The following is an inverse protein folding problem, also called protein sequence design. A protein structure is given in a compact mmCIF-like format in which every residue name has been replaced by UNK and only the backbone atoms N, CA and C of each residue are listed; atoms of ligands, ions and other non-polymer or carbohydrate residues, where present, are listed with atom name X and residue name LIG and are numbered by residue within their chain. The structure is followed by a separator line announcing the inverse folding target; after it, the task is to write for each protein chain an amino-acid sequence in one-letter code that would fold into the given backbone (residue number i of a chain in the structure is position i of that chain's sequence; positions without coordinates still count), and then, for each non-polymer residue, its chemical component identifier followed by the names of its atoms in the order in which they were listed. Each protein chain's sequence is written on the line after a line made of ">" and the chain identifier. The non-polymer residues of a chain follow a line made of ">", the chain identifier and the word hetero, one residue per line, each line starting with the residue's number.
data_IF_066435959656
#
_entry.id   IF_066435959656
#
_cell.length_a   1.000
_cell.length_b   1.000
_cell.length_c   1.000
_cell.angle_alpha   90.00
_cell.angle_beta   90.00
_cell.angle_gamma   90.00
#
_symmetry.space_group_name_H-M   'P 1'
#
loop_
_entity.id
_entity.type
_entity.pdbx_description
1 polymer ?
#
# COMPACT_ATOMS: atom_id res chain seq x y z
N UNK A 1 25.68 12.08 7.60
CA UNK A 1 26.34 10.20 8.44
C UNK A 1 25.59 9.77 9.59
N UNK A 2 24.41 8.99 9.06
CA UNK A 2 24.41 7.73 9.83
C UNK A 2 23.13 6.81 8.86
N UNK A 3 24.04 6.02 8.11
CA UNK A 3 23.33 4.84 7.21
C UNK A 3 23.60 3.80 8.48
N UNK A 4 22.99 3.34 9.56
CA UNK A 4 22.93 2.39 9.68
C UNK A 4 22.43 0.97 8.96
N UNK A 5 23.29 0.94 7.52
CA UNK A 5 23.31 0.09 6.66
C UNK A 5 22.71 -1.35 6.79
N UNK A 6 21.49 -1.72 7.07
CA UNK A 6 20.76 -2.78 7.05
C UNK A 6 20.12 -3.17 5.79
N UNK A 7 21.15 -3.54 4.89
CA UNK A 7 20.69 -3.96 3.17
C UNK A 7 19.29 -4.30 3.31
N UNK A 8 18.65 -3.37 3.06
CA UNK A 8 16.73 -3.89 2.70
C UNK A 8 16.61 -5.54 1.57
N UNK A 9 16.77 -6.36 2.19
CA UNK A 9 16.59 -7.70 1.24
C UNK A 9 14.71 -8.28 1.26
N UNK A 10 14.23 -7.59 2.19
CA UNK A 10 13.01 -8.45 1.99
C UNK A 10 12.00 -8.09 0.99
N UNK A 11 11.49 -9.22 0.43
CA UNK A 11 10.32 -8.26 -0.49
C UNK A 11 8.65 -8.67 0.04
N UNK A 12 7.87 -7.87 0.24
CA UNK A 12 6.75 -8.51 0.88
C UNK A 12 5.31 -8.14 -0.07
N UNK A 13 4.33 -9.62 -0.77
CA UNK A 13 3.76 -10.16 -1.83
C UNK A 13 2.60 -10.15 -0.99
N UNK A 14 1.31 -9.56 -1.74
CA UNK A 14 0.16 -9.92 -1.72
C UNK A 14 -0.78 -9.74 -2.91
N UNK A 15 -1.93 -10.23 -2.74
CA UNK A 15 -3.13 -10.38 -3.84
C UNK A 15 -4.30 -11.57 -4.01
N UNK A 16 -3.82 -11.77 -3.49
CA UNK A 16 -4.54 -13.65 -2.74
C UNK A 16 -4.86 -13.49 -0.85
N UNK A 17 -5.33 -14.76 -0.52
CA UNK A 17 -5.61 -15.15 1.02
C UNK A 17 -3.80 -14.97 1.12
N UNK A 18 -3.23 -14.98 1.26
CA UNK A 18 -1.98 -15.26 1.34
C UNK A 18 -0.62 -14.06 1.32
N UNK A 19 0.07 -13.51 2.46
CA UNK A 19 0.70 -12.44 2.46
C UNK A 19 1.61 -12.84 2.77
N UNK A 20 3.04 -12.76 2.78
CA UNK A 20 4.28 -13.51 2.60
C UNK A 20 5.15 -12.81 2.43
N UNK A 21 6.46 -13.06 2.76
CA UNK A 21 7.75 -12.39 3.14
C UNK A 21 8.58 -13.49 2.19
N UNK A 22 9.93 -12.78 0.95
CA UNK A 22 11.21 -13.60 0.42
C UNK A 22 12.25 -12.37 1.08
N UNK A 23 13.00 -13.65 1.22
CA UNK A 23 14.40 -12.72 1.84
C UNK A 23 15.13 -13.03 0.32
N UNK A 24 15.30 -11.66 -0.38
CA UNK A 24 16.11 -11.52 -1.85
C UNK A 24 17.57 -12.14 -1.71
N UNK A 25 18.20 -12.32 -0.50
CA UNK A 25 19.43 -12.50 -0.58
C UNK A 25 19.96 -14.19 0.09
N UNK A 26 18.69 -15.04 0.38
CA UNK A 26 18.92 -16.15 0.47
C UNK A 26 18.21 -16.96 -0.62
N UNK A 27 18.49 -18.22 -1.08
CA UNK A 27 18.09 -19.22 -1.92
C UNK A 27 17.65 -20.05 -1.11
N UNK A 28 16.01 -20.68 -1.78
CA UNK A 28 15.25 -22.22 -1.30
C UNK A 28 15.09 -23.00 -2.80
N UNK A 29 15.76 -23.49 -3.44
CA UNK A 29 14.96 -24.72 -4.44
C UNK A 29 15.47 -23.86 -5.87
N UNK A 30 16.77 -22.52 -5.99
CA UNK A 30 16.39 -22.13 -6.90
C UNK A 30 15.62 -20.81 -7.22
N UNK A 31 14.52 -20.11 -5.89
CA UNK A 31 14.42 -18.77 -5.73
C UNK A 31 14.58 -18.45 -4.57
N UNK A 32 13.76 -17.14 -4.51
CA UNK A 32 14.18 -16.62 -2.82
C UNK A 32 13.11 -17.02 -1.83
N UNK A 33 14.14 -17.03 -0.64
CA UNK A 33 13.76 -18.02 0.24
C UNK A 33 12.14 -17.32 0.74
N UNK A 34 11.45 -17.80 1.07
CA UNK A 34 10.22 -17.88 1.97
C UNK A 34 10.43 -17.73 3.39
N UNK A 35 10.65 -16.44 3.88
CA UNK A 35 10.83 -16.70 5.21
C UNK A 35 9.49 -16.08 6.28
N UNK A 36 8.79 -15.41 5.95
CA UNK A 36 7.36 -15.48 6.83
C UNK A 36 5.84 -15.87 5.78
N UNK A 37 5.00 -15.82 6.39
CA UNK A 37 3.90 -16.53 5.87
C UNK A 37 2.53 -15.73 7.10
N UNK A 38 1.90 -15.38 6.25
CA UNK A 38 0.28 -15.01 7.02
C UNK A 38 -0.96 -15.54 5.95
N UNK A 39 -1.93 -15.92 6.74
CA UNK A 39 -3.40 -15.96 6.03
C UNK A 39 -4.43 -15.84 7.24
N UNK A 40 -4.89 -15.26 7.04
CA UNK A 40 -6.20 -14.56 8.00
C UNK A 40 -7.04 -15.64 9.08
N UNK A 41 -7.46 -16.66 7.66
CA UNK A 41 -8.44 -18.00 8.12
C UNK A 41 -7.12 -18.60 9.34
N UNK A 42 -5.95 -18.66 9.38
CA UNK A 42 -5.50 -19.44 10.27
C UNK A 42 -5.37 -18.74 12.21
N UNK A 43 -6.20 -17.24 11.87
CA UNK A 43 -5.83 -16.13 13.08
C UNK A 43 -7.38 -16.45 13.74
N UNK A 44 -6.97 -17.19 14.50
CA UNK A 44 -7.77 -17.46 15.43
C UNK A 44 -8.68 -16.05 16.33
N UNK A 45 -7.35 -15.70 16.69
CA UNK A 45 -7.57 -14.11 17.67
C UNK A 45 -8.29 -13.01 16.70
N UNK A 46 -8.65 -13.20 15.45
CA UNK A 46 -9.40 -12.48 14.71
C UNK A 46 -10.94 -12.84 15.08
N UNK A 47 -11.76 -12.13 14.68
CA UNK A 47 -13.11 -12.25 14.97
C UNK A 47 -13.55 -13.12 13.30
N UNK A 48 -14.32 -14.23 13.85
CA UNK A 48 -14.42 -15.20 12.36
C UNK A 48 -14.95 -14.58 11.11
N UNK A 49 -16.01 -13.29 11.73
CA UNK A 49 -16.37 -12.41 10.70
C UNK A 49 -14.82 -11.14 9.78
N UNK A 50 -14.07 -11.67 10.83
CA UNK A 50 -13.00 -10.90 9.34
C UNK A 50 -12.16 -11.59 8.61
N UNK A 51 -12.06 -12.94 9.33
CA UNK A 51 -11.07 -13.74 8.58
C UNK A 51 -11.58 -14.16 7.14
N UNK A 52 -12.80 -14.20 6.57
CA UNK A 52 -13.12 -14.40 4.99
C UNK A 52 -12.70 -12.78 4.25
N UNK A 53 -11.91 -11.89 4.95
CA UNK A 53 -12.47 -10.72 4.10
C UNK A 53 -11.09 -10.07 3.76
N UNK A 54 -9.96 -11.29 3.79
CA UNK A 54 -8.29 -11.52 3.34
C UNK A 54 -7.91 -11.75 2.19
N UNK A 55 -9.49 -12.61 1.56
CA UNK A 55 -8.86 -13.26 0.34
C UNK A 55 -8.21 -13.14 -0.86
N UNK A 56 -8.70 -11.65 -0.85
CA UNK A 56 -7.80 -10.77 -2.39
C UNK A 56 -7.46 -9.52 -1.52
N UNK A 57 -6.06 -9.72 -0.69
CA UNK A 57 -5.28 -8.73 -0.32
C UNK A 57 -4.74 -7.67 -1.43
N UNK A 58 -4.65 -6.25 -1.12
CA UNK A 58 -4.69 -5.20 -2.06
C UNK A 58 -3.34 -4.86 -1.76
N UNK A 59 -2.51 -4.52 -0.66
CA UNK A 59 -1.52 -3.95 -0.22
C UNK A 59 -0.98 -4.14 1.37
N UNK A 60 0.36 -4.77 1.25
CA UNK A 60 0.78 -5.09 2.75
C UNK A 60 2.19 -3.63 2.74
N UNK A 61 1.50 -2.91 3.29
CA UNK A 61 2.96 -2.16 3.85
C UNK A 61 3.83 -1.86 5.36
N UNK A 62 4.77 -2.05 4.88
CA UNK A 62 5.54 -1.84 6.39
C UNK A 62 5.45 -1.01 7.03
N UNK A 63 5.67 -1.13 8.48
CA UNK A 63 6.01 -0.38 8.91
C UNK A 63 6.26 -0.21 10.54
N UNK A 64 6.72 0.75 11.45
CA UNK A 64 7.98 0.05 12.82
C UNK A 64 8.96 -0.44 12.37
N UNK A 65 9.65 0.20 11.64
CA UNK A 65 11.15 -0.57 11.40
C UNK A 65 10.79 -1.76 10.42
N UNK A 66 9.22 -1.96 9.55
CA UNK A 66 9.70 -3.27 8.79
C UNK A 66 8.82 -4.41 9.99
N UNK A 67 8.64 -4.21 11.54
CA UNK A 67 7.94 -5.32 12.10
C UNK A 67 6.49 -5.21 12.28
N UNK A 68 5.51 -4.63 11.48
CA UNK A 68 4.29 -4.66 11.63
C UNK A 68 4.08 -4.49 10.10
N UNK A 69 2.69 -5.17 9.94
CA UNK A 69 2.51 -4.59 8.46
C UNK A 69 0.99 -4.12 8.39
N UNK A 70 0.50 -2.83 7.79
CA UNK A 70 -0.23 -2.77 7.26
C UNK A 70 -1.30 -3.66 6.39
N UNK A 71 -2.31 -4.40 6.02
CA UNK A 71 -3.23 -4.90 5.19
C UNK A 71 -4.05 -4.77 5.00
N UNK A 72 -4.28 -4.39 3.54
CA UNK A 72 -5.56 -4.23 3.52
C UNK A 72 -6.55 -4.84 2.14
N UNK A 73 -7.66 -5.03 1.97
CA UNK A 73 -8.17 -5.86 1.02
C UNK A 73 -9.25 -5.85 0.39
N UNK A 74 -9.69 -5.67 -0.71
CA UNK A 74 -10.97 -6.16 -1.35
C UNK A 74 -11.99 -6.83 -0.69
N UNK A 75 -11.70 -7.62 -0.32
CA UNK A 75 -12.44 -8.68 0.84
C UNK A 75 -13.36 -7.93 1.87
N UNK A 76 -12.87 -6.52 2.22
CA UNK A 76 -13.76 -5.63 2.91
C UNK A 76 -12.39 -4.96 4.24
N UNK A 77 -11.42 -5.94 4.22
CA UNK A 77 -10.46 -6.46 5.08
C UNK A 77 -9.15 -5.07 5.41
N UNK A 78 -8.77 -4.83 6.58
CA UNK A 78 -8.37 -4.31 7.17
C UNK A 78 -7.34 -4.79 8.39
N UNK A 79 -6.13 -4.50 8.60
CA UNK A 79 -5.47 -5.47 9.31
C UNK A 79 -4.05 -4.80 10.03
N UNK A 80 -3.56 -4.40 10.76
CA UNK A 80 -2.43 -4.62 11.89
C UNK A 80 -1.69 -5.56 12.32
N UNK A 81 -0.88 -6.38 11.51
CA UNK A 81 -0.15 -7.49 11.73
C UNK A 81 1.26 -7.40 12.60
N UNK A 82 1.43 -8.35 13.81
CA UNK A 82 2.50 -8.38 14.38
C UNK A 82 3.04 -9.23 13.47
N UNK A 83 5.09 -8.86 12.79
CA UNK A 83 5.49 -10.33 11.85
C UNK A 83 6.12 -10.67 12.99
N UNK A 84 6.56 -10.87 13.99
CA UNK A 84 7.43 -11.65 14.94
C UNK A 84 6.56 -12.84 15.32
N UNK A 85 5.21 -12.49 15.57
CA UNK A 85 3.95 -13.44 16.08
C UNK A 85 2.60 -13.75 15.15
N UNK A 86 2.59 -12.96 14.40
CA UNK A 86 1.99 -13.02 13.31
C UNK A 86 1.20 -12.65 14.02
N UNK A 87 0.24 -11.95 15.14
CA UNK A 87 -1.25 -11.40 16.09
C UNK A 87 -1.30 -10.37 15.15
N UNK A 88 -3.05 -10.13 15.29
CA UNK A 88 -3.48 -9.07 14.54
C UNK A 88 -3.87 -8.01 16.17
N UNK A 89 -3.22 -6.69 16.03
CA UNK A 89 -3.68 -5.71 17.00
C UNK A 89 -4.65 -4.76 16.68
N UNK A 90 -4.90 -4.71 15.25
CA UNK A 90 -5.91 -3.88 15.10
C UNK A 90 -6.62 -4.62 14.01
N UNK A 91 -8.15 -4.23 13.74
CA UNK A 91 -8.76 -4.82 12.20
C UNK A 91 -10.11 -4.06 11.92
N UNK A 92 -10.13 -3.92 10.95
CA UNK A 92 -11.57 -3.15 11.04
C UNK A 92 -12.34 -3.39 9.14
N UNK A 93 -13.42 -3.60 9.17
CA UNK A 93 -14.37 -3.46 8.17
C UNK A 93 -14.33 -2.67 7.08
N UNK A 94 -13.58 -2.36 6.17
CA UNK A 94 -13.93 -1.23 5.36
C UNK A 94 -13.71 -1.72 3.56
N UNK A 95 -15.43 -1.12 2.92
CA UNK A 95 -15.50 -1.67 1.79
C UNK A 95 -14.44 -1.39 0.97
N UNK A 96 -14.26 -2.83 0.36
CA UNK A 96 -13.12 -2.67 -0.93
C UNK A 96 -12.00 -1.84 -0.93
N UNK A 97 -10.82 -1.75 0.78
CA UNK A 97 -10.11 -0.97 1.31
C UNK A 97 -8.46 -1.94 0.72
N UNK A 98 -8.29 -0.87 -0.27
CA UNK A 98 -7.29 -0.98 -1.35
C UNK A 98 -5.79 -0.58 -1.08
N UNK A 99 -5.61 0.62 0.02
CA UNK A 99 -4.75 1.38 0.83
C UNK A 99 -5.02 1.52 2.18
N UNK A 100 -4.03 1.26 2.92
CA UNK A 100 -3.97 2.19 4.54
C UNK A 100 -2.71 2.55 4.90
N UNK A 101 -3.01 3.70 5.50
CA UNK A 101 -1.25 4.01 5.93
C UNK A 101 -1.56 4.61 7.77
N UNK A 102 -0.55 4.68 8.33
CA UNK A 102 -0.45 4.78 9.75
C UNK A 102 -0.41 6.37 10.00
N UNK A 103 -1.19 6.94 10.83
CA UNK A 103 -1.45 8.58 11.08
C UNK A 103 -0.49 8.81 12.48
N UNK A 104 0.01 10.18 12.84
CA UNK A 104 0.30 10.43 14.48
C UNK A 104 -0.70 10.31 15.42
N UNK A 105 -0.40 9.79 16.10
CA UNK A 105 -1.63 10.34 17.72
C UNK A 105 -1.97 7.85 17.52
N UNK A 106 -1.64 6.95 17.06
CA UNK A 106 -2.23 5.97 17.09
C UNK A 106 -3.40 5.44 16.33
N UNK A 107 -3.07 6.23 15.02
CA UNK A 107 -4.03 6.52 13.68
C UNK A 107 -4.24 5.85 12.65
N UNK A 108 -4.80 5.44 11.98
CA UNK A 108 -4.69 4.66 10.25
C UNK A 108 -5.50 5.59 9.57
N UNK A 109 -5.49 5.83 8.16
CA UNK A 109 -6.48 6.37 7.08
C UNK A 109 -5.93 5.28 6.53
N UNK A 110 -7.24 4.84 5.55
CA UNK A 110 -7.81 3.72 4.49
C UNK A 110 -8.65 4.38 3.42
N UNK A 111 -8.05 3.52 2.53
CA UNK A 111 -8.81 4.28 1.26
C UNK A 111 -9.51 3.01 0.57
N UNK A 112 -10.52 3.39 0.52
CA UNK A 112 -11.73 2.45 0.26
C UNK A 112 -12.43 2.68 -1.00
N UNK A 113 -11.94 1.94 -1.95
CA UNK A 113 -12.25 1.58 -3.55
C UNK A 113 -14.27 1.96 -4.09
N UNK A 114 -13.90 1.61 -4.98
CA UNK A 114 -15.72 1.74 -5.33
C UNK A 114 -16.24 0.66 -5.43
N UNK A 115 -17.45 0.79 -4.20
CA UNK A 115 -18.20 -0.32 -4.04
C UNK A 115 -19.64 -0.14 -4.67
N UNK A 116 -20.39 -1.56 -5.20
CA UNK A 116 -21.85 -1.34 -6.01
C UNK A 116 -22.58 -1.23 -4.87
N UNK A 117 -22.23 -1.35 -3.64
CA UNK A 117 -23.32 -1.06 -2.32
C UNK A 117 -23.29 0.38 -1.59
N UNK A 118 -22.82 1.57 -2.28
CA UNK A 118 -22.41 2.87 -2.10
C UNK A 118 -22.01 3.05 -0.64
N UNK A 119 -21.19 1.94 -0.19
CA UNK A 119 -20.42 2.22 1.04
C UNK A 119 -18.68 2.11 1.19
N UNK A 120 -18.41 2.40 -0.74
CA UNK A 120 -17.04 2.30 -0.68
C UNK A 120 -16.65 4.05 -1.03
N UNK A 121 -15.77 4.45 -2.37
CA UNK A 121 -15.42 5.64 -2.59
C UNK A 121 -15.41 6.81 -1.64
N UNK A 122 -14.22 6.49 -0.56
CA UNK A 122 -13.57 6.75 0.56
C UNK A 122 -12.22 6.58 1.38
N UNK A 123 -12.69 7.69 2.07
CA UNK A 123 -11.13 8.00 3.16
C UNK A 123 -11.52 8.09 4.30
N UNK A 124 -11.21 6.84 5.18
CA UNK A 124 -11.76 6.27 6.47
C UNK A 124 -10.21 6.67 7.57
N UNK A 125 -10.93 7.18 8.42
CA UNK A 125 -9.93 7.21 9.59
C UNK A 125 -10.04 6.80 10.85
N UNK A 126 -9.37 5.69 11.26
CA UNK A 126 -9.54 4.86 12.69
C UNK A 126 -8.26 4.94 13.69
N UNK A 127 -9.09 4.84 15.21
CA UNK A 127 -7.78 4.77 16.26
C UNK A 127 -7.81 2.99 16.32
N UNK A 128 -6.36 2.77 16.25
CA UNK A 128 -5.89 1.52 16.20
C UNK A 128 -6.52 1.07 17.56
N UNK A 129 -6.35 1.13 19.09
CA UNK A 129 -7.03 0.99 20.18
C UNK A 129 -8.32 1.11 20.20
N UNK A 130 -9.20 1.61 19.13
CA UNK A 130 -10.53 1.03 18.94
C UNK A 130 -11.33 0.20 17.59
N UNK A 131 -10.78 -1.36 17.17
CA UNK A 131 -11.08 -1.69 15.91
C UNK A 131 -12.88 -1.25 15.60
N UNK A 132 -12.92 -0.92 14.40
CA UNK A 132 -14.09 -1.20 13.50
C UNK A 132 -15.06 0.14 13.67
N UNK A 133 -14.16 1.17 15.02
CA UNK A 133 -14.74 2.50 15.21
C UNK A 133 -14.23 3.51 14.06
N UNK A 134 -15.25 4.05 12.96
CA UNK A 134 -14.42 4.94 12.59
C UNK A 134 -14.62 6.23 13.13
N UNK A 135 -13.73 7.54 13.32
CA UNK A 135 -13.11 8.82 13.64
C UNK A 135 -13.84 9.61 12.60
N UNK A 136 -13.33 9.57 11.54
CA UNK A 136 -14.25 10.60 10.66
C UNK A 136 -13.97 9.79 9.35
N UNK A 137 -14.60 10.44 7.94
CA UNK A 137 -14.46 9.83 6.70
C UNK A 137 -15.26 10.99 5.68
N UNK A 138 -14.20 11.03 4.55
CA UNK A 138 -13.94 11.86 3.24
C UNK A 138 -14.50 11.12 2.25
N UNK A 139 -15.39 11.88 0.96
CA UNK A 139 -15.16 11.14 0.05
C UNK A 139 -14.18 11.28 -0.83
N UNK A 140 -13.50 10.01 -0.88
CA UNK A 140 -12.42 9.24 -2.12
C UNK A 140 -13.08 8.86 -3.16
N UNK A 141 -13.09 9.10 -4.89
CA UNK A 141 -13.93 8.08 -5.81
C UNK A 141 -12.60 7.59 -5.87
N UNK A 142 -13.05 6.11 -6.28
CA UNK A 142 -12.26 4.68 -5.99
C UNK A 142 -10.80 5.29 -5.81
N UNK A 143 -10.86 5.24 -4.38
CA UNK A 143 -9.45 5.34 -3.43
C UNK A 143 -8.32 4.37 -3.31
N UNK A 144 -7.15 4.41 -4.09
CA UNK A 144 -6.05 2.77 -4.20
C UNK A 144 -5.07 3.41 -3.64
N UNK A 145 -4.56 4.98 -3.18
CA UNK A 145 -3.54 4.86 -2.44
C UNK A 145 -3.63 6.34 -0.99
N UNK A 146 -2.80 5.88 -0.33
CA UNK A 146 -3.03 6.64 0.71
C UNK A 146 -1.38 7.08 1.10
N UNK A 147 -0.65 8.23 1.95
CA UNK A 147 0.57 8.27 2.15
C UNK A 147 0.49 9.03 2.90
N UNK A 148 1.51 9.47 3.64
CA UNK A 148 1.65 10.07 5.44
C UNK A 148 2.92 10.65 5.01
N UNK A 149 3.16 12.09 5.07
CA UNK A 149 4.26 12.75 4.30
C UNK A 149 4.69 13.02 5.91
N UNK A 150 5.47 12.71 6.79
CA UNK A 150 5.70 13.18 7.49
C UNK A 150 7.04 14.59 7.78
N UNK A 151 7.05 14.85 6.85
CA UNK A 151 8.16 15.63 6.21
C UNK A 151 7.50 17.34 6.16
N UNK A 152 5.93 16.88 5.11
CA UNK A 152 5.27 18.06 4.98
C UNK A 152 3.83 17.94 6.43
N UNK A 153 3.61 17.40 6.69
CA UNK A 153 2.64 16.87 7.83
C UNK A 153 1.39 16.77 6.89
N UNK A 154 1.87 16.02 5.69
CA UNK A 154 -0.02 15.93 4.60
C UNK A 154 -0.42 14.58 4.27
N UNK A 155 -1.33 14.15 4.41
CA UNK A 155 -1.85 12.93 3.93
C UNK A 155 -2.28 12.99 2.42
N UNK A 156 -1.49 12.23 1.93
CA UNK A 156 -1.56 12.58 -0.08
C UNK A 156 -2.85 10.85 0.16
N UNK A 157 -4.17 11.33 -0.48
CA UNK A 157 -4.97 10.53 -1.16
C UNK A 157 -5.35 10.38 -2.51
N UNK A 158 -4.73 9.06 -3.15
CA UNK A 158 -4.69 8.90 -4.28
C UNK A 158 -6.73 8.15 -4.90
N UNK A 159 -7.18 9.52 -5.31
CA UNK A 159 -8.42 8.81 -6.07
C UNK A 159 -7.99 8.25 -7.47
N UNK A 160 -9.37 8.24 -8.30
CA UNK A 160 -9.09 7.76 -9.95
C UNK A 160 -8.75 8.64 -10.63
N UNK A 161 -9.16 10.21 -10.53
CA UNK A 161 -8.74 11.06 -11.24
C UNK A 161 -7.82 12.31 -10.43
N UNK A 162 -7.88 11.98 -9.18
CA UNK A 162 -6.91 13.24 -8.78
C UNK A 162 -5.71 12.73 -7.47
N UNK A 163 -4.87 13.47 -6.77
CA UNK A 163 -4.71 13.13 -5.46
C UNK A 163 -5.34 14.42 -4.59
N UNK A 164 -5.74 13.70 -3.24
CA UNK A 164 -6.54 14.85 -2.69
C UNK A 164 -5.26 14.81 -1.71
N UNK A 165 -4.99 15.67 -1.04
CA UNK A 165 -3.86 16.49 0.25
C UNK A 165 -5.44 17.24 1.15
N UNK A 166 -4.64 16.56 2.21
CA UNK A 166 -5.29 16.76 3.71
C UNK A 166 -3.86 17.06 4.66
N UNK A 167 -4.20 18.12 5.62
CA UNK A 167 -3.84 18.47 6.67
C UNK A 167 -4.51 17.53 8.03
N UNK A 168 -3.85 17.56 9.05
CA UNK A 168 -4.51 16.51 10.36
C UNK A 168 -4.82 17.98 10.53
N UNK A 169 -6.12 17.46 11.14
CA UNK A 169 -6.91 19.25 12.05
C UNK A 169 -7.77 18.56 13.83
N UNK A 170 -7.60 19.70 14.11
CA UNK A 170 -7.77 19.16 15.50
C UNK A 170 -7.87 17.36 16.35
N UNK A 171 -6.80 17.27 15.89
CA UNK A 171 -5.87 16.02 15.77
C UNK A 171 -6.03 15.57 17.36
N UNK A 172 -5.27 15.77 18.19
CA UNK A 172 -5.27 15.32 19.56
C UNK A 172 -6.88 15.48 20.39
N UNK A 173 -7.79 16.11 20.01
CA UNK A 173 -9.32 16.06 20.20
C UNK A 173 -9.69 15.05 20.61
N UNK A 174 -11.14 14.56 20.96
CA UNK A 174 -11.72 13.67 20.85
C UNK A 174 -12.38 13.46 19.52
N UNK A 175 -12.56 14.80 18.54
CA UNK A 175 -13.19 14.62 17.44
C UNK A 175 -11.87 14.96 15.99
N UNK A 176 -11.37 14.35 16.34
CA UNK A 176 -10.27 14.73 15.25
C UNK A 176 -10.95 14.52 13.42
N UNK A 177 -9.90 15.67 12.56
CA UNK A 177 -10.36 15.47 11.16
C UNK A 177 -9.48 15.64 10.29
N UNK A 178 -9.86 15.72 9.22
CA UNK A 178 -9.07 16.03 8.01
C UNK A 178 -9.19 17.19 7.71
N UNK A 179 -8.42 18.14 7.35
CA UNK A 179 -8.98 19.58 6.57
C UNK A 179 -7.96 19.31 4.72
N UNK A 180 -9.31 19.33 4.29
CA UNK A 180 -8.60 19.16 2.83
C UNK A 180 -8.27 20.36 2.22
N UNK A 181 -6.72 20.03 1.95
CA UNK A 181 -5.99 21.69 1.16
C UNK A 181 -5.84 21.71 -0.40
N UNK A 182 -5.81 20.54 -0.95
CA UNK A 182 -5.85 20.61 -2.54
C UNK A 182 -6.67 19.53 -2.67
N UNK A 183 -6.86 19.32 -4.37
CA UNK A 183 -7.07 18.28 -5.01
C UNK A 183 -6.12 18.74 -6.32
N UNK A 184 -5.24 17.64 -6.54
CA UNK A 184 -4.65 17.87 -7.77
C UNK A 184 -4.74 16.66 -8.53
N UNK A 185 -5.49 17.21 -9.96
CA UNK A 185 -5.96 16.21 -11.70
C UNK A 185 -4.47 15.49 -11.70
N UNK A 186 -4.77 14.18 -11.78
CA UNK A 186 -3.83 13.01 -12.14
C UNK A 186 -3.98 13.40 -14.11
N UNK A 187 -2.70 13.25 -14.42
CA UNK A 187 -2.18 13.62 -16.34
C UNK A 187 -3.38 12.55 -16.85
N UNK A 188 -3.79 11.44 -15.98
CA UNK A 188 -4.89 10.38 -16.64
C UNK A 188 -5.59 9.79 -15.46
N UNK A 189 -6.63 8.95 -15.46
CA UNK A 189 -7.70 8.41 -14.72
C UNK A 189 -6.54 7.35 -14.52
N UNK A 190 -7.90 6.44 -13.58
CA UNK A 190 -7.48 5.07 -13.54
C UNK A 190 -6.46 5.29 -12.07
N UNK A 191 -6.11 5.76 -11.58
CA UNK A 191 -4.79 5.75 -10.43
C UNK A 191 -4.44 4.31 -9.39
N UNK A 192 -3.54 3.74 -9.48
CA UNK A 192 -3.79 2.28 -8.94
C UNK A 192 -2.88 1.92 -7.87
N UNK A 193 -1.61 3.13 -7.42
CA UNK A 193 -0.93 2.75 -6.75
C UNK A 193 -0.26 4.57 -6.47
N UNK A 194 -0.28 4.48 -5.18
CA UNK A 194 0.77 6.13 -4.70
C UNK A 194 1.99 5.10 -4.19
N UNK A 195 2.94 5.63 -4.23
CA UNK A 195 4.25 4.64 -3.04
C UNK A 195 5.33 5.82 -3.54
N UNK A 196 6.12 6.68 -1.96
CA UNK A 196 6.61 7.59 -2.00
C UNK A 196 8.41 6.97 -2.41
N UNK A 197 9.04 7.84 -2.77
CA UNK A 197 10.33 7.49 -3.37
C UNK A 197 11.48 7.11 -2.58
N UNK A 198 12.16 6.54 -2.30
CA UNK A 198 13.14 6.99 -0.52
C UNK A 198 14.00 8.38 -1.09
N UNK A 199 13.87 8.75 -0.12
CA UNK A 199 15.13 10.10 0.30
C UNK A 199 14.78 10.94 -0.93
N UNK A 200 13.37 11.12 -1.75
CA UNK A 200 13.23 12.70 -2.17
C UNK A 200 11.64 12.77 -2.04
N UNK A 201 11.20 14.25 -2.40
CA UNK A 201 9.94 14.42 -2.63
C UNK A 201 9.00 14.02 -3.13
N UNK A 202 9.67 13.24 -4.50
CA UNK A 202 8.76 12.59 -5.11
C UNK A 202 7.60 11.49 -4.94
N UNK A 203 6.90 10.74 -5.18
CA UNK A 203 5.42 9.84 -5.24
C UNK A 203 5.70 9.31 -6.82
N UNK A 204 5.74 7.96 -6.43
CA UNK A 204 5.46 7.22 -8.07
C UNK A 204 3.61 7.24 -8.03
N UNK A 205 3.86 6.94 -8.91
CA UNK A 205 1.86 7.35 -8.95
C UNK A 205 1.54 6.20 -10.92
N UNK A 206 1.02 4.88 -10.52
CA UNK A 206 0.55 4.22 -11.63
C UNK A 206 -0.62 4.24 -11.71
N UNK A 207 -1.29 4.62 -12.84
CA UNK A 207 -2.11 4.61 -13.65
C UNK A 207 -3.38 3.75 -14.48
N UNK A 208 -4.11 4.16 -15.46
CA UNK A 208 -4.36 2.60 -16.39
C UNK A 208 -3.58 2.54 -17.25
N UNK A 209 -2.80 3.60 -18.12
CA UNK A 209 -2.01 3.45 -18.92
C UNK A 209 -0.31 3.77 -18.72
N UNK A 210 0.14 4.87 -17.70
CA UNK A 210 1.16 5.34 -17.77
C UNK A 210 1.71 5.07 -16.02
N UNK A 211 2.87 4.91 -15.73
CA UNK A 211 3.28 5.27 -14.48
C UNK A 211 4.31 6.98 -14.72
N UNK A 212 4.19 7.72 -13.32
CA UNK A 212 4.34 8.91 -12.94
C UNK A 212 5.26 9.10 -12.20
N UNK A 213 5.89 10.32 -12.17
CA UNK A 213 6.51 10.72 -10.45
C UNK A 213 5.73 11.93 -10.49
N UNK A 214 5.33 12.03 -9.43
CA UNK A 214 4.60 13.32 -8.76
C UNK A 214 5.52 14.02 -7.49
N UNK A 215 6.10 14.79 -8.21
CA UNK A 215 6.88 16.04 -7.24
C UNK A 215 5.59 16.83 -5.94
N UNK A 216 5.59 16.39 -4.89
CA UNK A 216 5.14 17.14 -4.01
C UNK A 216 5.44 18.27 -3.56
N UNK A 217 6.51 18.85 -4.00
CA UNK A 217 6.75 20.25 -3.76
C UNK A 217 6.40 20.64 -4.66
N UNK A 218 6.53 20.53 -6.25
CA UNK A 218 6.26 21.25 -7.52
C UNK A 218 5.14 21.11 -8.00
N UNK A 219 4.39 20.23 -7.25
CA UNK A 219 2.84 19.14 -7.43
C UNK A 219 2.80 19.75 -8.91
N UNK A 220 3.45 18.92 -9.62
CA UNK A 220 4.34 18.43 -10.95
C UNK A 220 4.24 17.18 -11.62
N UNK A 221 3.70 16.57 -12.28
CA UNK A 221 3.85 15.17 -12.80
C UNK A 221 4.79 15.22 -14.26
N UNK A 222 5.96 14.26 -13.73
CA UNK A 222 6.46 14.10 -15.37
C UNK A 222 6.39 12.23 -15.42
N UNK A 223 6.63 11.91 -16.64
CA UNK A 223 6.46 10.15 -17.13
C UNK A 223 7.48 9.92 -15.93
N UNK A 224 6.84 8.46 -16.00
CA UNK A 224 8.29 7.59 -14.78
C UNK A 224 9.61 7.10 -16.25
N UNK A 225 10.66 7.23 -15.58
CA UNK A 225 11.51 7.17 -16.92
C UNK A 225 11.68 5.76 -17.50
N UNK A 226 11.17 4.99 -16.75
CA UNK A 226 11.89 3.14 -16.72
C UNK A 226 10.05 2.70 -17.30
N UNK A 227 9.13 3.23 -16.77
CA UNK A 227 8.11 2.90 -16.82
C UNK A 227 7.00 3.27 -17.51
N UNK A 228 7.19 4.69 -18.11
CA UNK A 228 6.62 5.55 -18.37
C UNK A 228 5.03 4.92 -19.75
N UNK A 229 5.63 3.42 -20.10
CA UNK A 229 4.87 2.72 -21.46
C UNK A 229 4.20 1.69 -20.84
N UNK A 230 4.56 1.37 -19.72
CA UNK A 230 4.02 0.22 -18.92
C UNK A 230 2.54 0.22 -18.27
N UNK A 231 1.79 -0.50 -19.19
CA UNK A 231 0.61 -0.71 -18.92
C UNK A 231 -0.01 -1.85 -17.97
N UNK A 232 -1.32 -1.06 -17.14
CA UNK A 232 -1.94 -1.51 -16.42
C UNK A 232 -0.69 -1.58 -14.78
N UNK A 233 0.25 -1.48 -14.52
CA UNK A 233 0.97 -1.45 -13.74
C UNK A 233 0.29 -0.87 -12.32
N UNK A 234 0.00 -2.35 -11.36
CA UNK A 234 -0.49 -2.46 -10.02
C UNK A 234 0.21 -1.68 -9.22
N UNK A 235 0.96 -1.73 -8.94
CA UNK A 235 2.38 -1.68 -7.91
C UNK A 235 3.42 -1.45 -8.36
N UNK A 236 4.39 -0.47 -8.01
CA UNK A 236 5.62 -0.07 -7.93
C UNK A 236 6.32 0.19 -6.80
N UNK A 237 7.46 -0.34 -6.36
CA UNK A 237 8.37 0.21 -4.90
C UNK A 237 9.79 -0.18 -5.34
N UNK A 238 10.68 0.97 -4.76
CA UNK A 238 12.19 1.19 -5.01
C UNK A 238 12.73 0.66 -3.59
N UNK A 239 13.77 0.21 -3.73
CA UNK A 239 14.66 -0.77 -3.09
C UNK A 239 16.03 0.86 -2.56
N UNK A 240 15.42 1.81 -1.05
CA UNK A 240 16.61 2.69 -0.62
C UNK A 240 17.80 2.52 -1.35
N UNK A 241 18.02 0.93 -0.46
CA UNK A 241 19.59 0.35 -0.35
C UNK A 241 20.36 0.62 -1.90
N UNK A 242 19.71 -0.08 -2.73
CA UNK A 242 19.84 -0.50 -3.69
C UNK A 242 19.68 0.85 -5.03
N UNK A 243 18.45 0.99 -5.49
CA UNK A 243 17.99 1.97 -6.10
C UNK A 243 17.44 0.50 -6.97
N UNK A 244 17.04 -0.85 -6.77
CA UNK A 244 16.35 -1.34 -7.72
C UNK A 244 14.68 -1.86 -7.62
N UNK A 245 14.22 -1.48 -8.93
CA UNK A 245 12.99 -0.92 -8.83
C UNK A 245 11.92 -2.31 -8.68
N UNK A 246 10.92 -2.73 -8.30
CA UNK A 246 10.23 -3.94 -8.28
C UNK A 246 8.73 -3.54 -8.53
N UNK A 247 7.88 -4.22 -9.29
CA UNK A 247 6.41 -4.55 -9.99
C UNK A 247 5.84 -5.31 -10.03
N UNK A 248 4.47 -4.76 -10.11
CA UNK A 248 3.54 -6.04 -10.44
C UNK A 248 2.42 -5.42 -11.75
N UNK A 249 2.52 -6.17 -12.69
CA UNK A 249 1.17 -5.50 -13.38
C UNK A 249 0.46 -6.65 -13.76
N UNK A 250 -1.13 -6.24 -14.55
CA UNK A 250 -2.03 -6.89 -15.09
C UNK A 250 -1.26 -7.94 -16.04
N UNK A 251 -1.85 -9.60 -15.81
CA UNK A 251 -1.23 -9.94 -17.07
C UNK A 251 -2.46 -10.95 -17.70
N UNK A 252 -2.27 -11.27 -18.86
CA UNK A 252 -3.30 -11.74 -19.70
C UNK A 252 -5.20 -11.30 -19.65
N UNK A 253 -5.32 -9.82 -19.42
CA UNK A 253 -6.17 -9.30 -19.47
C UNK A 253 -6.38 -9.55 -17.48
N UNK A 254 -6.07 -10.23 -16.54
CA UNK A 254 -6.35 -9.84 -15.25
C UNK A 254 -5.92 -8.65 -14.93
N UNK A 255 -6.61 -8.71 -13.47
CA UNK A 255 -6.25 -7.01 -12.85
C UNK A 255 -4.92 -8.34 -11.95
N UNK A 256 -4.07 -8.94 -11.65
CA UNK A 256 -3.01 -9.55 -11.05
C UNK A 256 -2.12 -10.11 -12.08
N UNK A 257 -1.59 -10.72 -11.14
CA UNK A 257 -0.02 -11.54 -12.20
C UNK A 257 0.36 -12.22 -11.27
N UNK A 258 1.16 -13.81 -12.27
CA UNK A 258 1.58 -14.58 -11.53
C UNK A 258 3.16 -14.37 -11.21
N UNK A 259 3.58 -13.15 -11.91
CA UNK A 259 4.88 -12.44 -12.24
C UNK A 259 5.50 -11.39 -11.34
N UNK A 260 6.26 -10.81 -10.46
CA UNK A 260 6.69 -10.35 -9.81
C UNK A 260 8.29 -9.82 -10.55
N UNK A 261 8.36 -8.17 -11.50
CA UNK A 261 9.14 -7.89 -12.49
C UNK A 261 10.25 -7.05 -11.23
N UNK A 262 11.05 -6.81 -11.81
CA UNK A 262 12.73 -5.99 -11.57
C UNK A 262 13.33 -5.12 -12.70
N UNK A 263 13.54 -4.29 -11.85
CA UNK A 263 14.80 -2.95 -12.83
C UNK A 263 15.58 -2.67 -12.10
N UNK A 264 16.44 -2.65 -12.58
CA UNK A 264 18.22 -2.20 -12.34
C UNK A 264 18.86 -3.13 -10.92
N UNK A 265 18.89 -4.47 -11.48
CA UNK A 265 18.93 -5.01 -12.89
C UNK A 265 17.62 -5.57 -13.38
N UNK A 266 17.29 -5.26 -14.55
CA UNK A 266 16.45 -6.26 -14.86
C UNK A 266 16.39 -8.05 -15.12
N UNK A 267 15.08 -8.07 -14.52
CA UNK A 267 14.64 -9.51 -14.14
C UNK A 267 13.19 -9.64 -14.04
N UNK A 268 12.45 -11.07 -13.57
CA UNK A 268 11.16 -11.66 -13.47
C UNK A 268 11.44 -12.93 -12.29
N UNK A 269 10.65 -12.66 -11.39
CA UNK A 269 10.65 -14.20 -10.65
C UNK A 269 8.69 -14.62 -11.43
N UNK A 270 8.45 -16.10 -11.44
CA UNK A 270 7.36 -16.72 -11.74
C UNK A 270 7.13 -17.33 -10.73
N UNK A 271 5.77 -17.56 -10.32
CA UNK A 271 5.31 -18.01 -9.27
C UNK A 271 3.80 -19.05 -9.47
N UNK A 272 4.05 -20.27 -9.86
CA UNK A 272 2.73 -20.50 -10.52
C UNK A 272 1.49 -20.44 -9.89
N UNK A 273 0.33 -20.44 -10.20
CA UNK A 273 -0.96 -20.19 -9.20
C UNK A 273 -1.15 -19.12 -7.73
N UNK A 274 0.01 -18.33 -7.69
CA UNK A 274 -0.11 -16.87 -7.17
C UNK A 274 -0.81 -16.05 -7.89
N UNK A 275 -1.46 -14.94 -7.42
CA UNK A 275 -2.15 -13.81 -7.74
C UNK A 275 -1.51 -12.81 -6.81
N UNK A 276 -0.68 -12.10 -7.50
CA UNK A 276 -0.31 -10.53 -6.92
C UNK A 276 -0.96 -9.52 -7.55
N UNK A 277 -0.75 -8.52 -6.92
CA UNK A 277 -1.40 -7.18 -6.73
C UNK A 277 -0.43 -6.08 -6.12
N UNK A 278 -0.24 -5.99 -5.55
CA UNK A 278 0.59 -4.87 -4.88
C UNK A 278 2.18 -5.82 -4.11
N UNK A 279 3.32 -5.09 -4.30
CA UNK A 279 4.48 -5.54 -3.95
C UNK A 279 5.14 -4.52 -3.18
N UNK A 280 6.08 -4.90 -1.94
CA UNK A 280 6.60 -3.64 -1.13
C UNK A 280 8.11 -4.25 -1.06
N UNK A 281 8.93 -3.46 -0.90
CA UNK A 281 9.92 -4.03 -0.17
C UNK A 281 10.09 -3.58 1.34
N UNK A 282 10.07 -4.70 1.98
CA UNK A 282 10.29 -4.20 3.91
C UNK A 282 11.13 -3.06 4.15
N UNK A 283 10.33 -1.86 3.86
CA UNK A 283 11.01 -0.58 4.53
C UNK A 283 9.84 0.29 4.75
N UNK A 284 9.79 1.58 5.85
CA UNK A 284 8.88 2.42 6.40
C UNK A 284 9.69 3.59 5.56
N UNK A 285 8.56 4.01 4.41
CA UNK A 285 8.47 5.03 3.77
C UNK A 285 7.39 6.03 3.90
N UNK A 286 7.81 7.32 4.48
CA UNK A 286 7.05 8.19 4.75
C UNK A 286 7.85 9.41 4.14
#
# INVERSE_FOLDING_TARGET
>A
MSSDGTQVTELILCGWDEVFILDMAQQQDGVPKKTWSWRAEERSELPEHMRSKFNSTDECKPFAGGKKLLITSSGDGVAVVDRETGVVSFYATVPNAHSAEILPGNRVAVAASHKDDAKGDRLIVFDLDEPEKELCSYELTWGHGVVWDEERQLLWALATREIEVFELEAWDTEKPSLARKAIIELPEGGGHDLYPIPGTSLLSVTTGRHCWLFDRDKRDFKLHPDLADERGVKSLSVNPSTGQLVYVQGEGGHWWSERVHFLHPEHALHFSGEHFYKVRWNVEVR
#
